data_IF_702917122608
#
_entry.id   IF_702917122608
#
_cell.length_a   1.000
_cell.length_b   1.000
_cell.length_c   1.000
_cell.angle_alpha   90.00
_cell.angle_beta   90.00
_cell.angle_gamma   90.00
#
_symmetry.space_group_name_H-M   'P 1'
#
loop_
_entity.id
_entity.type
_entity.pdbx_description
1 polymer ?
#
# COMPACT_ATOMS: atom_id res chain seq x y z
N UNK A 1 15.91 15.60 3.76
CA UNK A 1 13.97 14.78 3.83
C UNK A 1 13.59 15.98 3.14
N UNK A 2 13.34 16.57 1.85
CA UNK A 2 12.56 17.30 1.30
C UNK A 2 10.98 16.77 2.19
N UNK A 3 10.25 17.88 2.43
CA UNK A 3 8.96 17.61 3.60
C UNK A 3 8.11 17.44 2.49
N UNK A 4 6.80 17.24 2.52
CA UNK A 4 5.96 17.63 1.65
C UNK A 4 5.07 19.30 2.08
N UNK A 5 5.95 20.14 0.19
CA UNK A 5 6.15 21.94 1.04
C UNK A 5 4.99 22.52 0.40
N UNK A 6 3.88 21.39 -0.59
CA UNK A 6 2.46 22.41 -1.17
C UNK A 6 2.06 21.39 -1.14
N UNK A 7 0.30 21.79 -1.14
CA UNK A 7 -1.10 20.69 -0.84
C UNK A 7 -1.03 20.29 -3.06
N UNK A 8 -0.40 18.90 -3.03
CA UNK A 8 -0.75 18.81 -4.47
C UNK A 8 -1.76 17.68 -4.14
N UNK A 9 -2.33 17.52 -5.19
CA UNK A 9 -3.39 16.09 -5.39
C UNK A 9 -2.74 14.84 -5.43
N UNK A 10 -2.92 14.01 -4.24
CA UNK A 10 -2.72 12.72 -3.73
C UNK A 10 -3.18 11.37 -4.07
N UNK A 11 -3.10 10.00 -4.45
CA UNK A 11 -3.78 9.28 -4.68
C UNK A 11 -3.98 8.06 -3.15
N UNK A 12 -4.39 7.61 -2.98
CA UNK A 12 -3.93 6.62 -1.48
C UNK A 12 -4.64 4.94 -2.32
N UNK A 13 -3.81 4.51 -2.69
CA UNK A 13 -3.79 3.06 -3.15
C UNK A 13 -4.32 2.22 -2.71
N UNK A 14 -5.29 2.25 -1.58
CA UNK A 14 -5.44 1.50 -0.38
C UNK A 14 -6.80 1.94 -0.29
N UNK A 15 -7.53 3.40 -0.58
CA UNK A 15 -8.68 3.56 -0.56
C UNK A 15 -10.25 2.88 -0.65
N UNK A 16 -10.83 2.42 0.11
CA UNK A 16 -12.09 2.03 -0.08
C UNK A 16 -11.77 0.04 -0.56
N UNK A 17 -10.33 0.04 -0.29
CA UNK A 17 -10.08 -1.98 0.24
C UNK A 17 -9.74 -1.80 1.42
N UNK A 18 -10.03 -3.85 1.55
CA UNK A 18 -9.65 -4.37 3.33
C UNK A 18 -8.45 -4.66 2.58
N UNK A 19 -7.19 -4.91 4.14
CA UNK A 19 -6.40 -5.89 3.83
C UNK A 19 -6.91 -7.38 3.98
N UNK A 20 -6.20 -8.10 3.41
CA UNK A 20 -6.25 -9.83 3.54
C UNK A 20 -5.30 -10.19 4.55
N UNK A 21 -4.34 -9.38 5.50
CA UNK A 21 -3.28 -9.47 6.60
C UNK A 21 -3.97 -9.39 7.25
N UNK A 22 -3.59 -10.42 8.50
CA UNK A 22 -4.15 -11.17 9.96
C UNK A 22 -5.40 -11.63 9.43
N UNK A 23 -5.85 -12.08 8.60
CA UNK A 23 -7.26 -12.87 8.20
C UNK A 23 -8.27 -11.63 7.70
N UNK A 24 -7.98 -10.85 7.71
CA UNK A 24 -8.99 -9.39 7.39
C UNK A 24 -8.96 -8.18 8.19
N UNK A 25 -8.62 -7.42 7.98
CA UNK A 25 -8.39 -5.77 8.61
C UNK A 25 -8.62 -4.26 7.67
N UNK A 26 -8.59 -3.27 8.86
CA UNK A 26 -8.10 -2.38 7.74
C UNK A 26 -6.49 -1.94 7.23
N UNK A 27 -6.14 -1.44 6.20
CA UNK A 27 -4.58 -1.09 5.80
C UNK A 27 -3.93 0.04 6.94
N UNK A 28 -3.03 -0.39 7.44
CA UNK A 28 -2.28 0.00 7.89
C UNK A 28 -1.40 1.25 7.64
N UNK A 29 -0.50 0.26 6.60
CA UNK A 29 1.18 0.51 5.43
C UNK A 29 -0.16 0.89 4.67
N UNK A 30 0.39 2.02 3.61
CA UNK A 30 -0.19 2.75 2.38
C UNK A 30 1.12 2.71 2.10
N UNK A 31 0.54 3.15 0.87
CA UNK A 31 1.02 3.66 -0.68
C UNK A 31 0.43 5.12 -1.29
N UNK A 32 1.03 6.11 -1.35
CA UNK A 32 0.38 7.23 -1.64
C UNK A 32 1.28 7.67 -2.72
N UNK A 33 0.24 8.34 -3.87
CA UNK A 33 0.83 8.73 -4.83
C UNK A 33 0.23 10.17 -5.15
N UNK A 34 1.55 11.32 -5.31
CA UNK A 34 1.51 12.07 -5.46
C UNK A 34 1.87 12.95 -7.33
N UNK A 35 1.02 14.08 -7.27
CA UNK A 35 1.57 14.56 -8.94
C UNK A 35 1.41 13.93 -10.01
N UNK A 36 2.09 13.75 -11.22
CA UNK A 36 2.14 12.75 -11.81
C UNK A 36 2.22 11.48 -11.61
N UNK A 37 3.00 10.91 -10.62
CA UNK A 37 3.30 9.17 -10.07
C UNK A 37 1.73 9.35 -10.31
N UNK A 38 0.87 9.59 -9.77
CA UNK A 38 -0.66 9.22 -9.98
C UNK A 38 -1.48 8.62 -11.19
N UNK A 39 -0.57 8.58 -12.36
CA UNK A 39 -1.32 8.57 -13.72
C UNK A 39 -0.47 7.22 -14.20
N UNK A 40 0.57 6.95 -13.19
CA UNK A 40 1.39 5.69 -13.66
C UNK A 40 1.02 4.50 -13.30
N UNK A 41 -0.11 5.03 -12.09
CA UNK A 41 -0.70 3.67 -11.37
C UNK A 41 -1.23 2.62 -12.29
N UNK A 42 -0.90 1.53 -12.36
CA UNK A 42 -1.36 -0.02 -13.26
C UNK A 42 -2.85 0.10 -12.63
N UNK A 43 -3.46 -0.08 -13.11
CA UNK A 43 -5.51 -0.64 -12.68
C UNK A 43 -4.91 -2.04 -12.01
N UNK A 44 -5.69 -1.65 -10.56
CA UNK A 44 -5.72 -3.78 -10.23
C UNK A 44 -4.55 -4.28 -9.86
N UNK A 45 -3.18 -3.04 -9.54
CA UNK A 45 -2.28 -3.48 -9.22
C UNK A 45 -2.11 -3.49 -7.79
N UNK A 46 -2.64 -3.13 -6.94
CA UNK A 46 -2.80 -3.18 -5.25
C UNK A 46 -2.30 -4.82 -4.86
N UNK A 47 -1.25 -5.50 -4.41
CA UNK A 47 -1.27 -6.13 -3.97
C UNK A 47 -0.59 -6.50 -2.40
N UNK A 48 -1.22 -7.66 -1.64
CA UNK A 48 -0.88 -7.89 -0.37
C UNK A 48 -0.40 -9.06 -0.05
N UNK A 49 1.12 -9.23 0.47
CA UNK A 49 2.35 -10.31 0.79
C UNK A 49 1.81 -11.24 2.07
N UNK A 50 0.69 -12.25 2.39
CA UNK A 50 0.49 -12.40 3.53
C UNK A 50 1.81 -13.66 3.79
N UNK A 51 1.98 -13.79 4.76
CA UNK A 51 3.25 -14.93 5.58
C UNK A 51 2.03 -15.88 5.73
N UNK A 52 2.96 -17.21 5.86
CA UNK A 52 2.39 -18.46 6.28
C UNK A 52 2.17 -18.15 7.75
N UNK A 53 0.89 -18.27 8.48
CA UNK A 53 0.36 -18.32 10.28
C UNK A 53 0.80 -16.57 10.28
N UNK A 54 0.34 -15.77 9.21
CA UNK A 54 0.43 -14.45 9.14
C UNK A 54 -0.57 -13.97 11.07
N UNK A 55 -0.90 -14.38 11.70
CA UNK A 55 -1.78 -14.55 12.80
C UNK A 55 -0.88 -15.10 13.92
N UNK A 56 0.25 -15.44 13.61
CA UNK A 56 0.98 -16.02 15.09
C UNK A 56 2.28 -14.45 15.47
N UNK A 57 2.19 -14.45 16.37
CA UNK A 57 2.93 -13.63 16.90
C UNK A 57 4.53 -13.26 17.38
N UNK A 58 4.68 -14.72 17.04
CA UNK A 58 5.87 -14.72 16.78
C UNK A 58 6.59 -14.91 15.69
N UNK A 59 5.65 -14.75 14.83
CA UNK A 59 6.37 -14.82 13.25
C UNK A 59 7.38 -13.84 12.42
N UNK A 60 7.18 -13.62 11.45
CA UNK A 60 8.64 -12.81 10.88
C UNK A 60 8.71 -11.40 11.05
N UNK A 61 6.89 -11.03 10.81
CA UNK A 61 6.58 -9.67 11.29
C UNK A 61 5.09 -9.52 11.83
N UNK A 62 4.91 -8.53 12.37
CA UNK A 62 3.20 -7.98 12.55
C UNK A 62 2.50 -7.24 11.35
N UNK A 63 3.74 -6.92 10.26
CA UNK A 63 2.96 -6.50 8.95
C UNK A 63 3.04 -7.14 7.91
N UNK A 64 2.15 -7.09 6.95
CA UNK A 64 2.40 -7.69 5.66
C UNK A 64 2.56 -6.28 4.84
N UNK A 65 3.77 -6.86 4.01
CA UNK A 65 4.32 -5.95 3.22
C UNK A 65 3.12 -6.02 2.00
N UNK A 66 2.69 -4.41 1.19
CA UNK A 66 1.70 -3.97 0.34
C UNK A 66 2.84 -3.44 -0.67
N UNK A 67 2.34 -3.09 -1.93
CA UNK A 67 2.70 -3.27 -3.27
C UNK A 67 2.23 -2.55 -4.23
N UNK A 68 2.25 -2.04 -5.39
CA UNK A 68 1.26 -1.30 -6.30
C UNK A 68 2.20 -1.55 -7.58
N UNK A 69 1.94 -1.83 -8.69
CA UNK A 69 2.68 -1.47 -10.24
C UNK A 69 2.58 -0.17 -10.55
N UNK A 70 3.68 0.46 -11.13
CA UNK A 70 3.31 1.69 -11.60
C UNK A 70 4.51 1.63 -12.73
N UNK A 71 3.51 1.88 -13.96
CA UNK A 71 3.88 1.90 -15.64
C UNK A 71 4.81 3.23 -15.67
N UNK A 72 5.66 3.35 -15.82
CA UNK A 72 6.66 4.32 -15.41
C UNK A 72 6.89 4.30 -17.11
N UNK A 73 7.27 5.52 -17.97
CA UNK A 73 8.20 5.59 -18.94
C UNK A 73 9.10 5.63 -19.54
#
# INVERSE_FOLDING_TARGET
MQHIEADAPVLLTTADKASPCWGGEYFIDHILLGNAVRTWLRPDSLRVMTYRQDTDPAGLSDHCPVSVHLDWP
#
